data_IF_833767846902
#
_entry.id   IF_833767846902
#
_cell.length_a   1.000
_cell.length_b   1.000
_cell.length_c   1.000
_cell.angle_alpha   90.00
_cell.angle_beta   90.00
_cell.angle_gamma   90.00
#
_symmetry.space_group_name_H-M   'P 1'
#
loop_
_entity.id
_entity.type
_entity.pdbx_description
1 polymer ?
#
# COMPACT_ATOMS: atom_id res chain seq x y z
N UNK A 1 -41.43 16.63 55.08
CA UNK A 1 -40.43 15.40 54.88
C UNK A 1 -40.29 15.77 53.45
N UNK A 2 -39.15 16.51 53.50
CA UNK A 2 -38.55 16.83 51.98
C UNK A 2 -38.28 15.34 51.64
N UNK A 3 -39.01 15.25 50.19
CA UNK A 3 -38.07 14.01 49.74
C UNK A 3 -37.18 14.48 48.47
N UNK A 4 -35.58 13.98 49.16
CA UNK A 4 -34.49 14.26 48.32
C UNK A 4 -34.96 13.40 47.11
N UNK A 5 -35.02 14.34 46.00
CA UNK A 5 -35.14 13.65 44.76
C UNK A 5 -33.92 13.12 44.93
N UNK A 6 -33.52 11.41 44.20
CA UNK A 6 -32.68 10.83 43.99
C UNK A 6 -31.59 11.25 43.56
N UNK A 7 -30.42 11.58 43.23
CA UNK A 7 -28.79 11.37 42.60
C UNK A 7 -29.06 11.29 41.21
N UNK A 8 -29.42 10.21 40.29
CA UNK A 8 -29.92 10.10 38.76
C UNK A 8 -31.04 10.64 38.64
N UNK A 9 -31.52 11.43 39.14
CA UNK A 9 -32.21 12.57 38.33
C UNK A 9 -31.95 13.49 38.19
N UNK A 10 -30.59 14.03 38.82
CA UNK A 10 -29.80 15.29 38.21
C UNK A 10 -30.04 15.35 36.88
N UNK A 11 -30.16 16.92 36.21
CA UNK A 11 -30.04 17.17 34.88
C UNK A 11 -28.74 16.68 34.26
N UNK A 12 -27.48 16.75 35.04
CA UNK A 12 -26.09 16.85 34.34
C UNK A 12 -26.01 15.18 33.93
N UNK A 13 -26.39 13.85 35.56
CA UNK A 13 -26.26 12.94 34.87
C UNK A 13 -27.32 12.23 33.94
N UNK A 14 -28.35 12.96 33.58
CA UNK A 14 -29.37 12.97 32.07
C UNK A 14 -28.49 13.03 30.99
N UNK A 15 -28.44 14.38 30.56
CA UNK A 15 -27.17 14.51 29.80
C UNK A 15 -25.85 14.04 29.61
N UNK A 16 -25.41 13.35 30.64
CA UNK A 16 -24.28 12.27 30.25
C UNK A 16 -24.61 10.89 29.76
N UNK A 17 -25.96 10.64 30.62
CA UNK A 17 -26.72 9.08 30.20
C UNK A 17 -27.11 8.75 28.77
N UNK A 18 -28.03 10.37 28.44
CA UNK A 18 -28.26 10.63 26.95
C UNK A 18 -27.35 10.93 25.94
N UNK A 19 -25.88 11.21 26.63
CA UNK A 19 -25.20 11.94 25.17
C UNK A 19 -24.15 10.04 25.27
N UNK A 20 -24.22 9.53 26.14
CA UNK A 20 -23.66 8.50 26.46
C UNK A 20 -24.37 6.84 25.89
N UNK A 21 -25.79 6.77 25.66
CA UNK A 21 -26.86 5.96 25.00
C UNK A 21 -26.88 6.49 23.00
N UNK A 22 -26.66 7.47 23.60
CA UNK A 22 -26.62 8.13 21.60
C UNK A 22 -25.48 7.61 21.30
N UNK A 23 -24.27 8.18 21.81
CA UNK A 23 -22.79 7.62 20.84
C UNK A 23 -22.64 5.93 21.10
N UNK A 24 -23.48 5.10 21.94
CA UNK A 24 -23.36 4.06 21.50
C UNK A 24 -24.37 3.30 20.66
N UNK A 25 -25.47 4.59 20.36
CA UNK A 25 -26.28 4.44 19.23
C UNK A 25 -25.75 4.22 18.09
N UNK A 26 -24.93 5.51 17.89
CA UNK A 26 -24.44 5.86 16.59
C UNK A 26 -23.56 5.00 16.13
N UNK A 27 -22.75 3.96 17.46
CA UNK A 27 -21.34 3.13 17.30
C UNK A 27 -21.98 1.97 16.51
N UNK A 28 -22.92 1.91 17.42
CA UNK A 28 -24.22 0.32 16.54
C UNK A 28 -24.29 0.44 15.31
N UNK A 29 -24.81 1.50 14.77
CA UNK A 29 -25.44 1.95 13.93
C UNK A 29 -24.21 1.71 12.51
N UNK A 30 -23.07 2.28 13.04
CA UNK A 30 -22.03 2.83 11.70
C UNK A 30 -21.18 1.15 11.37
N UNK A 31 -21.32 0.37 12.98
CA UNK A 31 -20.76 -0.69 12.70
C UNK A 31 -21.54 -1.68 11.64
N UNK A 32 -23.03 -1.57 12.35
CA UNK A 32 -24.19 -2.67 11.55
C UNK A 32 -24.25 -2.20 9.64
N UNK A 33 -23.76 -0.63 9.40
CA UNK A 33 -23.80 0.53 8.36
C UNK A 33 -22.83 -0.37 7.38
N UNK A 34 -21.73 -0.35 8.09
CA UNK A 34 -20.19 -0.67 7.19
C UNK A 34 -20.29 -1.93 7.00
N UNK A 35 -20.96 -3.21 7.81
CA UNK A 35 -21.15 -4.44 7.53
C UNK A 35 -21.72 -4.60 5.78
N UNK A 36 -22.81 -3.63 5.80
CA UNK A 36 -23.51 -3.70 4.60
C UNK A 36 -22.85 -3.33 3.50
N UNK A 37 -21.76 -2.41 3.70
CA UNK A 37 -20.76 -1.53 2.24
C UNK A 37 -20.48 -2.40 1.16
N UNK A 38 -20.48 -2.44 0.29
CA UNK A 38 -19.07 -3.05 -0.70
C UNK A 38 -17.57 -2.26 -0.55
N UNK A 39 -16.58 -3.05 -1.19
CA UNK A 39 -15.43 -2.18 -1.11
C UNK A 39 -15.58 -0.72 -1.74
N UNK A 40 -15.25 0.28 -1.13
CA UNK A 40 -15.29 1.40 -2.11
C UNK A 40 -14.65 1.68 -3.27
N UNK A 41 -15.46 2.62 -4.39
CA UNK A 41 -14.68 2.65 -5.79
C UNK A 41 -13.29 4.02 -5.98
N UNK A 42 -12.38 3.19 -5.38
CA UNK A 42 -11.28 4.21 -5.65
C UNK A 42 -10.23 3.59 -6.71
N UNK A 43 -10.19 4.85 -7.49
CA UNK A 43 -9.53 4.46 -9.05
C UNK A 43 -8.26 3.87 -8.73
N UNK A 44 -7.84 3.00 -10.41
CA UNK A 44 -6.65 2.14 -9.47
C UNK A 44 -6.45 0.97 -8.44
N UNK A 45 -7.25 1.28 -7.65
CA UNK A 45 -7.64 0.02 -6.47
C UNK A 45 -8.53 -0.95 -6.48
N UNK A 46 -9.98 -0.75 -6.13
CA UNK A 46 -10.56 -1.21 -6.53
C UNK A 46 -10.95 -1.77 -7.91
N UNK A 47 -11.02 -1.39 -9.07
CA UNK A 47 -11.30 -2.58 -9.82
C UNK A 47 -10.49 -3.80 -10.04
N UNK A 48 -8.76 -3.72 -9.49
CA UNK A 48 -7.70 -5.09 -9.39
C UNK A 48 -8.46 -5.34 -8.05
N UNK A 49 -8.47 -4.87 -7.18
CA UNK A 49 -9.46 -6.03 -6.02
C UNK A 49 -10.18 -6.66 -6.20
N UNK A 50 -11.70 -5.96 -6.71
CA UNK A 50 -12.78 -6.64 -7.17
C UNK A 50 -12.14 -7.85 -8.31
N UNK A 51 -11.33 -7.58 -8.99
CA UNK A 51 -11.07 -8.59 -10.32
C UNK A 51 -10.50 -10.19 -9.37
N UNK A 52 -9.52 -9.60 -8.71
CA UNK A 52 -8.68 -10.64 -7.73
C UNK A 52 -9.56 -11.24 -6.38
N UNK A 53 -10.84 -10.49 -6.38
CA UNK A 53 -11.64 -10.84 -5.53
C UNK A 53 -12.39 -12.62 -6.22
N UNK A 54 -12.78 -12.23 -7.40
CA UNK A 54 -13.33 -13.06 -7.76
C UNK A 54 -12.39 -14.50 -8.73
N UNK A 55 -11.39 -13.81 -8.92
CA UNK A 55 -10.62 -14.62 -9.24
C UNK A 55 -9.07 -15.40 -8.31
N UNK A 56 -9.44 -15.25 -7.33
CA UNK A 56 -8.20 -15.22 -5.79
C UNK A 56 -7.56 -16.28 -5.92
N UNK A 57 -8.51 -17.21 -6.59
CA UNK A 57 -7.91 -19.26 -6.10
C UNK A 57 -7.18 -19.02 -7.51
N UNK A 58 -6.86 -18.60 -8.30
CA UNK A 58 -5.80 -18.87 -9.80
C UNK A 58 -4.59 -18.39 -9.32
N UNK A 59 -4.54 -17.66 -8.40
CA UNK A 59 -2.92 -17.04 -7.92
C UNK A 59 -2.83 -17.22 -7.06
N UNK A 60 -1.37 -17.61 -7.11
CA UNK A 60 -0.67 -18.47 -5.89
C UNK A 60 0.54 -17.14 -5.49
N UNK A 61 0.38 -16.23 -6.07
CA UNK A 61 1.71 -15.25 -6.04
C UNK A 61 0.87 -13.63 -6.26
N UNK A 62 1.28 -12.68 -4.77
CA UNK A 62 0.63 -11.45 -5.14
C UNK A 62 1.86 -10.45 -5.12
N UNK A 63 1.39 -9.03 -5.87
CA UNK A 63 2.50 -8.41 -5.60
C UNK A 63 1.38 -7.15 -4.92
N UNK A 64 1.95 -6.09 -4.09
CA UNK A 64 0.93 -5.15 -2.99
C UNK A 64 2.11 -4.33 -3.09
N UNK A 65 2.06 -2.70 -3.48
CA UNK A 65 3.00 -1.73 -3.80
C UNK A 65 2.41 -0.77 -4.15
N UNK A 66 2.86 0.20 -4.62
CA UNK A 66 2.92 1.51 -5.36
C UNK A 66 2.75 1.89 -6.87
N UNK A 67 3.11 2.76 -6.99
CA UNK A 67 3.03 3.21 -9.00
C UNK A 67 4.46 1.99 -9.18
N UNK A 68 5.64 2.26 -8.15
CA UNK A 68 6.65 1.54 -8.81
C UNK A 68 6.26 -0.16 -9.31
N UNK A 69 5.90 -0.63 -8.45
CA UNK A 69 4.77 -2.47 -8.92
C UNK A 69 4.28 -1.95 -9.71
N UNK A 70 3.30 -1.14 -10.04
CA UNK A 70 1.78 -1.27 -10.96
C UNK A 70 2.66 -1.06 -12.38
N UNK A 71 3.46 -0.07 -12.47
CA UNK A 71 4.11 0.09 -13.73
C UNK A 71 5.44 -0.79 -14.39
N UNK A 72 6.26 -1.86 -13.12
CA UNK A 72 7.52 -1.78 -13.05
C UNK A 72 7.11 -3.59 -12.86
N UNK A 73 6.28 -4.63 -12.49
CA UNK A 73 6.30 -5.72 -12.26
C UNK A 73 5.61 -6.29 -13.55
N UNK A 74 5.76 -7.36 -14.54
CA UNK A 74 4.99 -8.24 -14.92
C UNK A 74 5.20 -9.29 -14.80
N UNK A 75 4.01 -9.96 -14.27
CA UNK A 75 3.81 -11.04 -13.28
C UNK A 75 3.98 -12.63 -14.84
N UNK A 76 3.71 -12.18 -15.66
CA UNK A 76 4.04 -13.44 -16.69
C UNK A 76 5.12 -13.76 -17.05
N UNK A 77 5.97 -12.26 -16.93
CA UNK A 77 7.22 -12.49 -16.91
C UNK A 77 8.08 -12.67 -15.90
N UNK A 78 7.93 -12.62 -14.54
CA UNK A 78 8.13 -13.18 -13.12
C UNK A 78 7.84 -14.65 -13.15
N UNK A 79 6.47 -15.30 -13.54
CA UNK A 79 6.15 -16.34 -13.77
C UNK A 79 7.14 -17.57 -14.69
N UNK A 80 7.53 -16.96 -15.60
CA UNK A 80 8.23 -17.14 -16.32
C UNK A 80 9.63 -18.02 -15.91
N UNK A 81 10.68 -16.66 -15.41
CA UNK A 81 11.69 -16.77 -14.92
C UNK A 81 11.87 -17.28 -13.64
N UNK A 82 10.57 -17.62 -12.45
CA UNK A 82 10.38 -18.27 -11.34
C UNK A 82 10.49 -19.93 -11.84
N UNK A 83 10.01 -20.22 -13.03
CA UNK A 83 9.58 -21.41 -13.22
C UNK A 83 11.05 -22.23 -13.71
N UNK A 84 11.97 -20.76 -14.85
CA UNK A 84 13.16 -21.57 -15.67
C UNK A 84 14.42 -21.59 -14.22
N UNK A 85 13.66 -21.01 -13.03
CA UNK A 85 14.47 -21.19 -11.98
C UNK A 85 14.00 -22.66 -11.44
N UNK A 86 13.15 -23.44 -11.65
CA UNK A 86 12.47 -24.35 -10.44
C UNK A 86 11.13 -24.28 -9.42
N UNK A 87 10.87 -22.78 -9.71
CA UNK A 87 10.12 -22.70 -8.89
C UNK A 87 8.51 -21.99 -9.65
N UNK A 88 7.39 -22.55 -9.73
CA UNK A 88 6.54 -22.67 -10.48
C UNK A 88 5.42 -21.95 -9.43
N UNK A 89 5.60 -20.32 -10.05
CA UNK A 89 4.35 -18.90 -9.80
C UNK A 89 3.14 -18.75 -10.84
N UNK A 90 2.35 -18.31 -9.73
CA UNK A 90 1.38 -17.77 -10.94
C UNK A 90 0.56 -16.73 -10.07
N UNK A 91 1.08 -15.68 -10.78
CA UNK A 91 1.61 -14.08 -10.18
C UNK A 91 0.22 -13.40 -10.66
N UNK A 92 -0.25 -12.34 -9.60
CA UNK A 92 -0.83 -11.13 -10.00
C UNK A 92 -0.49 -9.71 -9.48
N UNK A 93 -0.58 -8.99 -10.02
CA UNK A 93 -0.05 -7.84 -9.57
C UNK A 93 -0.78 -6.40 -9.24
N UNK A 94 -1.02 -6.56 -8.04
CA UNK A 94 -2.23 -5.55 -7.35
C UNK A 94 -1.49 -3.62 -6.76
N UNK A 95 -0.76 -3.31 -7.44
CA UNK A 95 0.25 -2.09 -7.51
C UNK A 95 -0.56 -1.27 -7.44
N UNK A 96 -0.99 -0.26 -7.02
CA UNK A 96 -1.73 0.86 -7.52
C UNK A 96 -0.82 1.89 -7.58
N UNK A 97 -1.15 3.45 -8.10
CA UNK A 97 -0.17 4.71 -8.67
C UNK A 97 -0.46 5.52 -6.75
N UNK A 98 0.84 5.74 -6.01
CA UNK A 98 0.57 6.42 -4.83
C UNK A 98 -0.24 5.73 -3.58
N UNK A 99 0.02 4.37 -3.83
CA UNK A 99 -0.04 3.77 -2.53
C UNK A 99 0.83 3.38 -1.70
N UNK A 100 0.84 3.92 -0.66
CA UNK A 100 2.03 4.33 0.26
C UNK A 100 1.38 4.03 1.55
N UNK A 101 2.47 3.30 2.64
CA UNK A 101 2.09 3.16 3.84
C UNK A 101 1.09 4.43 4.63
N UNK A 102 0.05 3.61 5.49
CA UNK A 102 -0.56 2.86 5.98
C UNK A 102 -1.49 1.96 4.92
N UNK A 103 -1.84 2.85 4.13
CA UNK A 103 -2.72 2.30 2.55
C UNK A 103 -2.09 1.08 2.23
N UNK A 104 -1.44 0.72 2.16
CA UNK A 104 -0.32 -0.55 1.30
C UNK A 104 -0.56 -1.72 2.56
N UNK A 105 -0.97 -1.53 3.93
CA UNK A 105 -1.12 -2.12 4.88
C UNK A 105 -2.43 -2.86 5.09
N UNK A 106 -3.66 -1.79 5.12
CA UNK A 106 -4.66 -1.62 4.61
C UNK A 106 -4.88 -2.73 3.98
N UNK A 107 -4.72 -2.25 2.48
CA UNK A 107 -5.14 -2.86 1.52
C UNK A 107 -4.66 -4.55 1.23
N UNK A 108 -3.27 -4.73 1.72
CA UNK A 108 -2.72 -5.83 1.97
C UNK A 108 -4.25 -6.98 3.26
N UNK A 109 -4.20 -6.19 3.82
CA UNK A 109 -5.54 -6.97 5.02
C UNK A 109 -6.74 -7.08 4.31
N UNK A 110 -7.17 -6.69 3.79
CA UNK A 110 -8.22 -6.45 2.67
C UNK A 110 -8.07 -8.33 1.90
N UNK A 111 -7.12 -8.19 1.23
CA UNK A 111 -6.64 -9.02 0.27
C UNK A 111 -6.78 -10.60 1.17
N UNK A 112 -6.14 -10.48 1.98
CA UNK A 112 -6.03 -11.38 2.77
C UNK A 112 -7.41 -11.96 3.70
N UNK A 113 -8.29 -11.35 4.21
CA UNK A 113 -9.64 -11.41 4.55
C UNK A 113 -10.43 -12.30 3.31
N UNK A 114 -9.99 -12.22 1.94
CA UNK A 114 -10.68 -12.95 0.80
C UNK A 114 -10.77 -14.24 0.78
N UNK A 115 -9.28 -14.61 1.94
CA UNK A 115 -9.26 -15.85 2.47
C UNK A 115 -8.76 -17.11 0.71
N UNK A 116 -7.60 -16.68 -0.16
CA UNK A 116 -7.46 -16.99 -1.19
C UNK A 116 -6.40 -18.09 -0.86
N UNK A 117 -7.24 -19.24 -1.38
CA UNK A 117 -6.61 -20.41 -0.77
C UNK A 117 -5.82 -21.59 -1.36
N UNK A 118 -5.11 -20.36 -2.45
CA UNK A 118 -3.82 -21.04 -3.58
C UNK A 118 -2.60 -20.46 -2.86
N UNK A 119 -3.03 -18.92 -2.33
CA UNK A 119 -2.11 -17.97 -1.55
C UNK A 119 -0.69 -18.74 -0.82
N UNK A 120 0.58 -18.42 -1.53
CA UNK A 120 2.01 -19.23 -1.22
C UNK A 120 2.88 -17.77 -0.70
N UNK A 121 3.05 -16.48 -1.58
CA UNK A 121 3.80 -15.85 -1.33
C UNK A 121 3.24 -14.53 -2.08
N UNK A 122 3.32 -13.30 -0.78
CA UNK A 122 3.19 -12.00 -0.70
C UNK A 122 4.33 -11.09 -1.00
N UNK A 123 4.17 -10.54 -2.15
CA UNK A 123 5.77 -9.79 -2.13
C UNK A 123 5.07 -8.29 -1.93
N UNK A 124 5.89 -7.67 -0.97
CA UNK A 124 5.09 -6.58 -0.50
C UNK A 124 6.47 -5.51 -0.86
N UNK A 125 5.93 -3.97 -1.56
CA UNK A 125 7.06 -2.98 -1.73
C UNK A 125 7.35 -2.48 -0.25
N UNK A 126 8.69 -1.76 0.17
CA UNK A 126 9.28 -1.18 1.04
C UNK A 126 8.85 0.17 0.62
N UNK A 127 8.17 1.05 1.28
CA UNK A 127 8.24 2.24 1.58
C UNK A 127 8.82 3.29 2.36
N UNK A 128 9.75 3.90 2.65
CA UNK A 128 9.69 4.38 4.28
C UNK A 128 9.50 5.95 3.96
N UNK A 129 8.64 6.30 3.36
CA UNK A 129 8.60 7.73 3.26
C UNK A 129 7.20 8.57 4.14
N UNK A 130 7.12 9.28 3.71
CA UNK A 130 5.99 10.17 4.07
C UNK A 130 4.88 9.95 4.11
N UNK A 131 3.66 10.13 4.83
CA UNK A 131 2.38 9.59 4.69
C UNK A 131 2.10 10.53 3.81
N UNK A 132 1.11 10.03 2.18
CA UNK A 132 1.08 10.91 1.57
C UNK A 132 -0.69 12.10 1.90
N UNK A 133 -0.84 11.96 3.25
CA UNK A 133 -1.81 12.40 3.84
C UNK A 133 -1.49 14.17 4.06
N UNK A 134 -1.32 14.69 3.16
CA UNK A 134 -1.26 16.23 3.19
C UNK A 134 -2.32 16.66 3.15
N UNK A 135 -2.57 18.01 3.36
CA UNK A 135 -3.52 19.36 3.74
C UNK A 135 -4.78 19.06 2.43
N UNK A 136 -3.95 18.45 0.88
CA UNK A 136 -4.74 18.32 -0.09
C UNK A 136 -5.75 17.01 -0.22
N UNK A 137 -4.82 16.04 0.61
CA UNK A 137 -6.28 14.75 0.68
C UNK A 137 -6.97 14.45 1.34
N UNK A 138 -7.20 15.23 2.11
CA UNK A 138 -7.82 14.99 3.66
C UNK A 138 -8.94 14.68 2.95
N UNK A 139 -10.20 14.94 2.05
CA UNK A 139 -11.24 15.43 1.44
C UNK A 139 -11.48 13.91 0.79
N UNK A 140 -10.58 13.37 -0.25
CA UNK A 140 -10.34 12.50 -0.85
C UNK A 140 -11.18 11.05 -0.40
N UNK A 141 -11.88 10.41 -0.85
CA UNK A 141 -12.14 9.25 -1.18
C UNK A 141 -11.23 8.02 -0.47
N UNK A 142 -10.15 8.33 -1.35
CA UNK A 142 -9.10 7.57 -1.00
C UNK A 142 -8.02 7.43 0.28
N UNK A 143 -8.39 8.61 0.67
CA UNK A 143 -7.52 9.29 1.88
C UNK A 143 -8.52 8.34 3.05
N UNK A 144 -9.72 8.44 2.98
CA UNK A 144 -11.32 7.99 3.91
C UNK A 144 -11.17 6.47 4.21
N UNK A 145 -10.76 5.76 3.04
CA UNK A 145 -11.24 4.46 2.61
C UNK A 145 -10.47 3.38 3.87
N UNK A 146 -8.97 3.48 3.99
CA UNK A 146 -8.21 3.10 4.68
C UNK A 146 -7.75 3.54 6.41
N UNK A 147 -8.74 5.04 6.70
CA UNK A 147 -8.48 4.84 7.84
C UNK A 147 -9.59 4.63 8.87
N UNK A 148 -9.25 3.26 8.97
CA UNK A 148 -9.88 2.76 10.30
C UNK A 148 -8.88 3.09 11.61
N UNK A 149 -9.48 2.70 12.82
CA UNK A 149 -8.40 2.50 13.97
C UNK A 149 -7.13 2.42 14.55
N UNK A 150 -6.66 1.42 13.42
CA UNK A 150 -5.58 0.56 13.38
C UNK A 150 -4.72 0.97 12.26
N UNK A 151 -5.43 2.10 11.36
CA UNK A 151 -4.59 2.36 10.48
C UNK A 151 -4.43 3.73 10.97
N UNK A 152 -4.73 4.49 11.31
CA UNK A 152 -5.01 6.17 12.21
C UNK A 152 -3.87 5.76 12.86
N UNK A 153 -4.05 4.90 13.89
CA UNK A 153 -2.74 4.53 14.77
C UNK A 153 -1.64 4.87 14.59
N UNK A 154 -1.35 3.94 13.10
CA UNK A 154 -0.07 3.60 12.44
C UNK A 154 0.58 4.87 11.73
N UNK A 155 -0.48 5.80 10.96
CA UNK A 155 -0.45 7.02 10.58
C UNK A 155 -0.04 8.37 11.68
N UNK A 156 -0.28 8.28 12.83
CA UNK A 156 -0.41 8.98 14.25
C UNK A 156 1.32 8.83 14.50
N UNK A 157 1.45 7.64 14.50
CA UNK A 157 2.61 6.80 14.19
C UNK A 157 3.86 7.32 13.86
N UNK A 158 3.95 7.73 12.46
CA UNK A 158 4.66 7.68 11.41
C UNK A 158 4.64 9.27 10.74
N UNK A 159 3.51 9.93 11.81
CA UNK A 159 3.61 11.80 12.43
C UNK A 159 4.75 12.13 13.06
N UNK A 160 4.74 11.01 14.27
CA UNK A 160 5.27 11.21 15.33
C UNK A 160 6.98 11.12 15.01
N UNK A 161 7.36 10.12 14.66
CA UNK A 161 8.00 9.37 14.08
C UNK A 161 8.91 10.15 12.90
N UNK A 162 8.25 11.08 12.60
CA UNK A 162 8.83 11.60 10.46
C UNK A 162 9.71 13.00 10.98
N UNK A 163 10.38 13.39 10.28
CA UNK A 163 11.31 14.24 10.51
C UNK A 163 10.75 15.72 10.42
N UNK A 164 9.42 15.91 10.32
CA UNK A 164 8.54 17.20 10.07
C UNK A 164 8.71 17.92 11.40
N UNK A 165 8.51 19.23 11.44
CA UNK A 165 8.45 20.15 12.27
C UNK A 165 7.13 19.86 13.09
N UNK A 166 7.32 20.18 14.26
CA UNK A 166 6.23 20.40 15.46
C UNK A 166 4.89 20.85 15.12
N UNK A 167 5.00 21.83 14.44
CA UNK A 167 3.98 22.35 13.89
C UNK A 167 3.28 21.94 12.66
N UNK A 168 4.22 20.90 12.07
CA UNK A 168 3.12 20.25 10.64
C UNK A 168 2.47 18.95 11.76
N UNK A 169 3.06 18.92 12.43
CA UNK A 169 2.42 17.50 13.06
C UNK A 169 1.26 18.06 13.73
N UNK A 170 1.43 19.07 14.23
CA UNK A 170 0.16 19.70 14.75
C UNK A 170 -1.05 20.06 13.78
N UNK A 171 -0.89 20.18 12.83
CA UNK A 171 -1.95 19.68 12.05
C UNK A 171 -2.11 18.18 11.55
N UNK A 172 -1.65 17.92 11.52
CA UNK A 172 -1.71 16.57 10.61
C UNK A 172 -2.76 15.57 11.62
N UNK A 173 -2.16 15.47 13.13
CA UNK A 173 -2.64 14.66 13.58
C UNK A 173 -4.65 14.79 14.17
N UNK A 174 -4.96 16.17 14.29
CA UNK A 174 -6.51 16.78 14.30
C UNK A 174 -7.03 15.91 12.42
N UNK A 175 -6.03 16.32 11.02
CA UNK A 175 -6.69 15.85 10.23
C UNK A 175 -6.64 14.53 10.01
N UNK A 176 -6.03 13.43 10.37
CA UNK A 176 -6.26 12.19 10.35
C UNK A 176 -6.97 11.56 11.26
N UNK A 177 -7.58 12.37 12.24
CA UNK A 177 -8.64 12.25 13.29
C UNK A 177 -10.24 12.53 12.71
N UNK A 178 -10.11 14.11 11.87
CA UNK A 178 -11.20 13.39 11.28
C UNK A 178 -11.07 12.82 10.16
N UNK A 179 -10.37 13.02 9.39
CA UNK A 179 -10.50 11.58 8.34
C UNK A 179 -11.07 9.99 9.39
N UNK A 180 -10.25 9.94 10.18
CA UNK A 180 -11.23 8.57 11.11
C UNK A 180 -12.36 8.50 11.00
N UNK A 181 -13.07 9.58 11.63
CA UNK A 181 -14.24 9.74 11.90
C UNK A 181 -15.37 9.65 10.30
N UNK A 182 -15.05 10.16 9.58
CA UNK A 182 -15.40 10.19 8.12
C UNK A 182 -15.83 9.18 7.91
N UNK A 183 -14.58 8.57 7.90
CA UNK A 183 -14.44 6.66 7.82
C UNK A 183 -15.28 5.89 8.68
N UNK A 184 -14.96 6.13 9.52
CA UNK A 184 -16.16 5.72 11.29
C UNK A 184 -17.39 5.29 10.89
N UNK A 185 -17.85 6.96 10.22
CA UNK A 185 -19.50 7.00 10.44
C UNK A 185 -19.83 6.73 8.45
N UNK A 186 -19.05 6.53 8.24
CA UNK A 186 -19.27 6.15 6.34
C UNK A 186 -19.64 7.30 5.74
N UNK A 187 -19.31 8.62 6.12
CA UNK A 187 -19.87 9.22 5.55
C UNK A 187 -19.41 9.54 3.94
N UNK A 188 -20.53 9.76 2.78
CA UNK A 188 -19.99 9.86 1.87
C UNK A 188 -20.49 8.85 1.04
N UNK A 189 -20.82 7.49 1.72
CA UNK A 189 -20.58 6.28 1.05
C UNK A 189 -22.19 5.95 0.77
N UNK A 190 -23.10 6.22 0.76
CA UNK A 190 -24.42 6.16 0.38
C UNK A 190 -24.09 6.70 -1.19
N UNK A 191 -23.42 7.52 -1.61
CA UNK A 191 -23.68 8.03 -2.29
C UNK A 191 -22.93 7.11 -3.44
N UNK A 192 -21.55 6.91 -3.27
CA UNK A 192 -20.88 6.24 -3.59
C UNK A 192 -22.09 4.68 -4.49
N UNK A 193 -22.47 4.22 -2.99
CA UNK A 193 -23.27 3.10 -3.22
C UNK A 193 -24.96 2.99 -4.66
N UNK A 194 -24.86 3.97 -4.19
CA UNK A 194 -26.47 4.43 -4.60
C UNK A 194 -25.90 4.73 -6.45
N UNK A 195 -24.55 5.22 -6.34
CA UNK A 195 -24.15 5.22 -8.08
C UNK A 195 -23.35 3.76 -8.57
N UNK A 196 -23.41 3.07 -7.72
CA UNK A 196 -22.20 1.75 -8.05
C UNK A 196 -23.82 1.04 -8.60
N UNK A 197 -24.79 1.17 -7.54
CA UNK A 197 -25.94 0.19 -8.25
C UNK A 197 -26.67 1.20 -9.23
N UNK A 198 -27.01 2.03 -9.23
CA UNK A 198 -27.40 2.90 -10.58
C UNK A 198 -26.39 2.77 -12.17
N UNK A 199 -24.92 2.26 -12.10
CA UNK A 199 -24.13 2.20 -12.62
C UNK A 199 -23.89 0.64 -13.49
N UNK A 200 -24.93 0.04 -12.97
CA UNK A 200 -24.87 -1.35 -13.28
C UNK A 200 -25.19 -1.89 -14.47
N UNK A 201 -24.76 -0.96 -15.62
CA UNK A 201 -26.08 -0.25 -16.66
C UNK A 201 -24.43 -0.04 -17.67
N UNK A 202 -23.49 0.36 -17.72
CA UNK A 202 -22.10 0.37 -18.22
C UNK A 202 -21.31 -0.68 -18.33
N UNK A 203 -21.63 -1.48 -20.08
CA UNK A 203 -20.76 -2.21 -20.76
C UNK A 203 -19.07 -1.61 -20.18
N UNK A 204 -18.20 -2.05 -19.03
CA UNK A 204 -16.93 -1.28 -18.89
C UNK A 204 -16.49 -2.41 -20.18
N UNK A 205 -15.31 -1.40 -20.17
CA UNK A 205 -14.35 -2.14 -21.84
C UNK A 205 -13.46 -2.58 -20.98
N UNK A 206 -13.12 -3.88 -21.05
CA UNK A 206 -12.11 -4.66 -20.54
C UNK A 206 -10.78 -4.01 -20.22
N UNK A 207 -10.50 -3.80 -19.19
CA UNK A 207 -9.05 -2.81 -19.16
C UNK A 207 -7.89 -3.80 -19.86
N UNK A 208 -7.43 -3.20 -20.39
CA UNK A 208 -6.10 -3.97 -21.04
C UNK A 208 -4.96 -4.52 -19.53
N UNK A 209 -5.02 -3.81 -18.62
CA UNK A 209 -4.41 -4.64 -17.42
C UNK A 209 -5.04 -5.98 -17.21
N UNK A 210 -6.15 -6.56 -17.11
CA UNK A 210 -6.31 -7.87 -16.94
C UNK A 210 -5.50 -8.54 -18.01
N UNK A 211 -5.66 -8.70 -19.01
CA UNK A 211 -4.61 -9.51 -19.87
C UNK A 211 -3.15 -9.73 -19.24
N UNK A 212 -2.82 -8.31 -19.16
CA UNK A 212 -1.34 -8.47 -18.20
C UNK A 212 -1.31 -8.62 -16.69
N UNK A 213 -2.53 -9.79 -16.21
CA UNK A 213 -2.10 -9.60 -14.70
C UNK A 213 -1.82 -8.52 -13.77
N UNK A 214 -2.94 -7.76 -13.91
CA UNK A 214 -2.94 -6.13 -13.14
C UNK A 214 -1.34 -5.26 -13.31
N UNK A 215 -0.60 -5.70 -14.51
CA UNK A 215 0.56 -4.41 -14.74
C UNK A 215 0.10 -3.69 -15.99
N UNK A 216 0.51 -2.30 -15.91
CA UNK A 216 0.03 -1.61 -16.54
C UNK A 216 1.27 -0.45 -16.89
N UNK A 217 1.86 -0.41 -18.12
CA UNK A 217 3.26 0.24 -18.81
C UNK A 217 2.73 1.19 -18.39
N UNK A 218 3.95 2.25 -18.16
CA UNK A 218 3.96 3.90 -18.35
C UNK A 218 3.60 3.77 -19.65
N UNK A 219 3.32 5.31 -20.10
CA UNK A 219 3.14 6.10 -21.31
C UNK A 219 4.32 5.98 -21.96
N UNK A 220 4.39 5.85 -23.56
CA UNK A 220 5.29 6.41 -24.09
C UNK A 220 5.15 8.14 -24.82
N UNK A 221 6.23 8.81 -24.98
CA UNK A 221 7.83 8.33 -24.59
C UNK A 221 7.92 9.18 -23.62
N UNK A 222 9.05 8.37 -23.12
CA UNK A 222 10.04 8.57 -21.61
C UNK A 222 9.93 10.09 -21.15
N UNK A 223 9.67 10.60 -20.12
CA UNK A 223 10.06 12.28 -19.69
C UNK A 223 11.22 12.23 -19.49
N UNK A 224 12.02 11.24 -19.18
CA UNK A 224 13.40 11.12 -19.10
C UNK A 224 14.34 11.95 -19.96
N UNK A 225 14.14 13.09 -20.65
CA UNK A 225 14.73 14.07 -21.78
C UNK A 225 15.35 15.63 -20.84
N UNK A 226 16.21 15.95 -21.61
CA UNK A 226 16.65 17.79 -21.25
C UNK A 226 16.92 17.98 -19.83
N UNK A 227 16.59 18.62 -19.09
CA UNK A 227 16.63 18.97 -17.55
C UNK A 227 16.64 18.40 -17.02
N UNK A 228 15.42 17.30 -17.22
CA UNK A 228 15.06 16.06 -16.52
C UNK A 228 16.08 14.60 -16.14
N UNK A 229 16.86 14.83 -17.29
CA UNK A 229 17.73 13.84 -17.63
C UNK A 229 19.33 14.00 -17.14
N UNK A 230 19.47 15.92 -17.41
CA UNK A 230 20.86 15.96 -16.18
C UNK A 230 20.09 15.98 -15.28
N UNK A 231 18.95 16.35 -14.35
CA UNK A 231 19.15 16.22 -13.13
C UNK A 231 19.09 14.55 -12.74
N UNK A 232 18.71 13.67 -13.38
CA UNK A 232 18.40 12.07 -13.41
C UNK A 232 20.20 12.20 -12.92
N UNK A 233 20.98 12.15 -14.03
CA UNK A 233 22.30 12.13 -14.01
C UNK A 233 23.36 12.40 -13.00
N UNK A 234 22.78 13.71 -12.44
CA UNK A 234 23.41 14.17 -11.59
C UNK A 234 23.56 13.91 -10.16
N UNK A 235 22.12 13.06 -9.85
CA UNK A 235 22.06 11.97 -8.55
C UNK A 235 22.24 10.76 -8.96
N UNK A 236 22.78 10.11 -10.08
CA UNK A 236 23.08 8.74 -10.47
C UNK A 236 25.05 8.75 -9.75
N UNK A 237 25.31 10.04 -10.60
CA UNK A 237 26.86 10.35 -10.01
C UNK A 237 26.67 10.70 -8.72
N UNK A 238 25.93 11.09 -7.63
CA UNK A 238 25.84 11.54 -6.26
C UNK A 238 25.88 9.90 -5.86
N UNK A 239 24.84 8.94 -6.52
CA UNK A 239 24.79 7.64 -5.78
C UNK A 239 26.14 6.72 -5.76
N UNK A 240 27.32 6.99 -6.81
CA UNK A 240 28.23 6.27 -7.28
C UNK A 240 29.16 6.44 -5.73
N UNK A 241 29.15 7.66 -5.09
CA UNK A 241 30.26 8.10 -3.87
C UNK A 241 29.29 7.07 -2.92
N UNK A 242 30.83 6.54 -2.43
CA UNK A 242 30.09 6.06 -1.02
C UNK A 242 29.26 6.64 0.42
N UNK A 243 28.15 5.79 0.54
CA UNK A 243 26.98 6.87 0.90
C UNK A 243 26.92 5.38 2.60
N UNK A 244 26.91 6.08 4.00
CA UNK A 244 26.47 5.11 5.09
C UNK A 244 24.66 4.55 4.93
N UNK A 245 24.95 3.59 5.14
CA UNK A 245 23.20 2.76 4.88
C UNK A 245 22.30 3.61 5.78
N UNK A 246 20.87 3.99 5.84
CA UNK A 246 19.93 4.13 6.67
C UNK A 246 19.29 3.20 7.25
N UNK A 247 19.46 3.01 8.51
CA UNK A 247 18.19 1.85 9.24
C UNK A 247 16.80 2.43 9.14
N UNK A 248 15.93 1.10 8.52
CA UNK A 248 14.77 1.50 8.14
C UNK A 248 13.96 1.69 9.76
N UNK A 249 13.13 2.51 9.78
CA UNK A 249 12.06 3.21 11.15
C UNK A 249 11.47 2.73 11.82
N UNK A 250 12.05 2.39 12.85
CA UNK A 250 11.82 1.18 14.03
C UNK A 250 10.06 0.77 13.32
N UNK A 251 9.25 1.96 13.31
CA UNK A 251 7.68 1.83 13.34
C UNK A 251 7.16 1.16 12.27
N UNK A 252 8.14 1.43 10.95
CA UNK A 252 7.88 0.66 9.50
C UNK A 252 8.03 -0.71 10.15
N UNK A 253 9.56 -1.07 10.75
CA UNK A 253 9.96 -1.89 11.44
C UNK A 253 8.70 -3.29 11.46
N UNK A 254 8.36 -2.50 12.97
CA UNK A 254 7.37 -3.51 13.87
C UNK A 254 5.77 -3.66 12.90
N UNK A 255 5.84 -2.77 11.82
CA UNK A 255 4.60 -2.59 10.94
C UNK A 255 4.75 -3.99 9.61
N UNK A 256 6.13 -4.25 9.30
CA UNK A 256 6.30 -5.21 8.47
C UNK A 256 6.40 -6.59 8.92
N UNK A 257 7.03 -6.89 10.54
CA UNK A 257 7.07 -7.78 10.99
C UNK A 257 5.21 -8.41 11.50
N UNK A 258 4.63 -7.49 11.63
CA UNK A 258 3.17 -7.58 11.99
C UNK A 258 2.47 -8.14 10.71
N UNK A 259 2.46 -7.41 9.54
CA UNK A 259 2.41 -7.90 7.91
C UNK A 259 2.98 -9.81 8.02
N UNK A 260 4.30 -9.57 8.00
CA UNK A 260 5.20 -10.79 8.11
C UNK A 260 3.88 -12.30 8.87
N UNK A 261 3.89 -11.57 10.01
CA UNK A 261 2.65 -12.61 11.01
C UNK A 261 1.38 -12.79 10.31
N UNK A 262 0.61 -11.99 9.79
CA UNK A 262 -0.60 -12.00 9.21
C UNK A 262 -0.52 -13.32 8.03
N UNK A 263 0.33 -12.56 7.24
CA UNK A 263 0.77 -13.27 6.11
C UNK A 263 0.50 -15.04 6.77
N UNK A 264 1.74 -14.96 7.37
CA UNK A 264 1.60 -16.82 7.43
C UNK A 264 0.71 -16.77 8.20
N UNK A 265 0.16 -16.52 9.07
CA UNK A 265 -1.30 -17.11 9.24
C UNK A 265 -2.31 -17.48 8.75
N UNK A 266 -2.55 -16.31 7.18
CA UNK A 266 -3.05 -17.17 6.29
C UNK A 266 -2.65 -18.52 4.96
N UNK A 267 -1.48 -18.53 5.35
CA UNK A 267 -0.61 -19.97 5.40
C UNK A 267 0.15 -19.72 3.97
N UNK A 268 0.97 -18.28 3.83
CA UNK A 268 1.54 -17.83 3.07
C UNK A 268 2.70 -17.18 3.55
N UNK A 269 4.27 -16.72 2.76
CA UNK A 269 5.18 -16.68 2.95
C UNK A 269 5.31 -14.58 2.56
N UNK A 270 5.61 -13.74 3.23
CA UNK A 270 5.73 -12.23 2.84
C UNK A 270 7.15 -11.64 2.31
N UNK A 271 7.43 -11.62 1.53
CA UNK A 271 8.97 -11.02 0.87
C UNK A 271 8.90 -9.58 1.14
N UNK A 272 9.72 -8.76 0.83
CA UNK A 272 9.97 -7.38 0.92
C UNK A 272 11.01 -6.67 0.11
N UNK A 273 10.35 -5.63 -0.53
CA UNK A 273 11.06 -5.83 -1.56
C UNK A 273 10.86 -4.36 -1.99
N UNK A 274 12.45 -3.78 -2.35
CA UNK A 274 12.70 -2.19 -2.56
C UNK A 274 13.04 -2.22 -4.08
N UNK A 275 11.85 -2.12 -4.72
CA UNK A 275 12.51 -1.61 -6.49
C UNK A 275 13.52 -0.69 -6.62
N UNK A 276 14.43 -0.49 -7.64
CA UNK A 276 15.52 0.73 -8.22
C UNK A 276 15.14 1.85 -7.76
N UNK A 277 15.79 2.71 -7.71
CA UNK A 277 15.42 3.36 -6.39
C UNK A 277 16.51 4.97 -6.68
N UNK A 278 16.11 6.15 -7.09
CA UNK A 278 17.47 7.41 -7.19
C UNK A 278 17.08 8.27 -5.59
N UNK A 279 15.99 7.65 -4.69
CA UNK A 279 15.89 8.16 -3.99
C UNK A 279 17.13 8.05 -2.24
N UNK A 280 17.80 9.28 -2.05
CA UNK A 280 18.88 8.66 -1.09
C UNK A 280 18.31 8.22 0.20
N UNK A 281 17.20 8.80 0.03
CA UNK A 281 16.54 8.31 1.65
C UNK A 281 15.93 6.60 1.46
N UNK A 282 16.38 5.91 0.70
CA UNK A 282 15.78 4.63 0.55
C UNK A 282 17.12 3.85 0.46
N UNK A 283 18.37 4.41 0.78
CA UNK A 283 19.77 3.70 1.20
C UNK A 283 19.61 2.87 2.14
N UNK A 284 18.69 1.89 2.01
CA UNK A 284 18.66 1.03 3.29
C UNK A 284 20.32 0.32 3.73
N UNK A 285 20.40 0.01 4.79
CA UNK A 285 21.27 -1.14 5.01
C UNK A 285 20.85 -1.54 6.83
N UNK A 286 22.02 -2.61 7.35
CA UNK A 286 22.03 -2.70 8.45
C UNK A 286 19.92 -3.94 8.42
N UNK A 287 19.70 -4.79 7.73
CA UNK A 287 18.18 -4.81 7.79
C UNK A 287 17.79 -5.32 9.05
N UNK A 288 16.69 -5.42 9.60
CA UNK A 288 16.41 -6.29 10.69
C UNK A 288 16.05 -7.54 10.31
N UNK A 289 16.63 -8.81 11.31
CA UNK A 289 16.77 -10.24 11.35
C UNK A 289 15.43 -10.79 11.54
N UNK A 290 15.01 -11.58 10.77
CA UNK A 290 13.93 -12.59 10.38
C UNK A 290 12.87 -11.70 9.65
N UNK A 291 13.36 -10.88 9.18
CA UNK A 291 12.91 -10.34 7.80
C UNK A 291 12.84 -10.50 6.61
N UNK A 292 12.44 -11.35 5.45
CA UNK A 292 12.98 -11.42 4.42
C UNK A 292 12.94 -10.28 3.19
N UNK A 293 14.02 -9.69 3.07
CA UNK A 293 14.19 -8.60 1.42
C UNK A 293 14.89 -9.07 0.98
N UNK A 294 14.44 -8.45 -0.36
CA UNK A 294 15.11 -7.88 -1.78
C UNK A 294 15.57 -6.58 -2.30
N UNK A 295 16.78 -6.09 -1.72
CA UNK A 295 16.74 -4.98 -2.15
C UNK A 295 17.24 -4.55 -3.24
N UNK A 296 16.81 -3.58 -4.21
CA UNK A 296 17.71 -3.29 -5.46
C UNK A 296 18.32 -1.52 -5.63
N UNK A 297 18.35 -0.92 -4.24
CA UNK A 297 19.19 0.43 -4.01
C UNK A 297 20.31 0.25 -3.82
N UNK A 298 21.26 -0.59 -4.83
CA UNK A 298 22.41 -0.36 -5.14
C UNK A 298 22.80 -0.85 -6.16
N UNK A 299 23.57 0.76 -6.93
CA UNK A 299 23.42 0.86 -8.41
C UNK A 299 24.76 0.06 -8.32
N UNK A 300 26.11 -0.17 -7.48
CA UNK A 300 26.78 -1.63 -7.92
C UNK A 300 26.16 -3.10 -8.03
N UNK A 301 25.26 -3.36 -8.02
CA UNK A 301 24.91 -4.74 -7.81
C UNK A 301 24.05 -4.74 -9.09
N UNK A 302 23.03 -3.48 -9.31
CA UNK A 302 22.06 -3.86 -10.25
C UNK A 302 22.57 -2.51 -11.19
N UNK A 303 23.49 -1.94 -11.88
CA UNK A 303 23.75 -1.04 -12.65
C UNK A 303 23.25 -0.62 -14.15
N UNK A 304 22.76 -1.86 -14.43
CA UNK A 304 21.83 -1.53 -15.38
C UNK A 304 20.26 -1.44 -15.00
N UNK A 305 19.91 -1.55 -14.02
CA UNK A 305 18.45 -0.91 -13.95
C UNK A 305 18.22 0.43 -13.19
N UNK A 306 19.74 1.04 -13.70
CA UNK A 306 19.85 2.63 -13.32
C UNK A 306 20.27 2.75 -14.51
N UNK A 307 20.53 2.61 -15.98
CA UNK A 307 20.70 3.22 -16.84
C UNK A 307 19.31 4.22 -17.82
N UNK A 308 19.60 5.17 -17.74
CA UNK A 308 18.62 6.04 -18.48
C UNK A 308 17.45 5.62 -19.72
N UNK A 309 17.86 5.20 -20.43
CA UNK A 309 17.45 4.62 -21.49
C UNK A 309 16.69 3.16 -21.02
N UNK A 310 16.03 2.83 -19.91
CA UNK A 310 15.26 1.97 -19.01
C UNK A 310 14.31 2.85 -18.20
N UNK A 311 14.65 4.06 -18.08
CA UNK A 311 13.87 5.01 -17.09
C UNK A 311 12.91 5.81 -17.62
N UNK A 312 11.30 5.94 -17.52
CA UNK A 312 10.07 6.87 -17.74
C UNK A 312 10.35 7.99 -17.03
N UNK A 313 10.60 8.22 -16.23
CA UNK A 313 11.35 9.13 -15.33
C UNK A 313 11.98 9.18 -13.96
N UNK A 314 12.67 10.09 -12.92
CA UNK A 314 13.02 9.64 -11.77
C UNK A 314 13.04 8.69 -11.15
N UNK A 315 11.33 8.02 -10.88
CA UNK A 315 11.37 7.19 -10.14
C UNK A 315 10.73 5.71 -10.70
N UNK A 316 10.70 5.97 -11.82
CA UNK A 316 9.63 4.83 -12.47
C UNK A 316 10.60 4.20 -13.58
N UNK A 317 10.61 3.15 -14.13
CA UNK A 317 11.54 2.52 -15.32
C UNK A 317 9.61 2.45 -16.53
N UNK A 318 10.64 2.47 -17.27
CA UNK A 318 9.67 2.37 -18.69
C UNK A 318 9.63 0.62 -19.02
N UNK A 319 8.36 0.32 -20.05
CA UNK A 319 8.18 -0.98 -20.67
C UNK A 319 10.04 -1.93 -20.67
N UNK A 320 11.10 -1.19 -21.30
CA UNK A 320 11.87 -2.48 -21.24
C UNK A 320 12.73 -2.54 -19.69
N UNK A 321 12.80 -1.62 -18.71
CA UNK A 321 13.37 -1.43 -17.58
C UNK A 321 12.09 -2.02 -16.41
N UNK A 322 10.46 -2.20 -17.14
CA UNK A 322 10.05 -3.19 -15.98
C UNK A 322 10.24 -4.56 -16.28
N UNK A 323 10.75 -5.13 -17.79
CA UNK A 323 11.03 -6.62 -18.60
C UNK A 323 12.21 -6.78 -17.55
N UNK A 324 13.61 -5.78 -17.33
CA UNK A 324 14.68 -6.22 -16.85
C UNK A 324 14.66 -6.32 -15.31
N UNK A 325 13.94 -5.39 -14.71
CA UNK A 325 13.42 -5.44 -13.22
C UNK A 325 12.84 -6.92 -13.11
N UNK A 326 11.78 -7.26 -13.67
CA UNK A 326 11.14 -8.44 -13.25
C UNK A 326 11.86 -9.49 -13.32
N UNK A 327 12.49 -9.90 -14.50
CA UNK A 327 13.78 -11.01 -14.51
C UNK A 327 14.73 -11.21 -13.26
N UNK A 328 15.03 -9.50 -13.09
CA UNK A 328 16.13 -9.64 -11.79
C UNK A 328 15.53 -9.99 -10.41
N UNK A 329 14.41 -9.57 -10.68
CA UNK A 329 13.58 -10.07 -9.43
C UNK A 329 13.01 -11.35 -9.25
N UNK A 330 12.69 -12.08 -10.17
CA UNK A 330 12.36 -13.48 -10.66
C UNK A 330 13.34 -14.30 -10.19
N UNK A 331 14.77 -13.93 -10.39
CA UNK A 331 16.01 -14.91 -10.62
C UNK A 331 16.04 -14.44 -8.73
N UNK A 332 16.35 -13.46 -8.09
CA UNK A 332 16.41 -13.06 -6.73
C UNK A 332 15.52 -14.03 -5.78
N UNK A 333 14.10 -13.84 -6.14
CA UNK A 333 13.05 -14.74 -5.51
C UNK A 333 13.59 -15.84 -6.06
N UNK A 334 13.99 -16.82 -6.65
CA UNK A 334 14.00 -18.04 -6.78
C UNK A 334 15.46 -18.29 -6.23
N UNK A 335 16.43 -17.51 -6.10
CA UNK A 335 17.49 -17.48 -5.08
C UNK A 335 16.91 -18.18 -3.55
N UNK A 336 16.54 -17.32 -3.12
CA UNK A 336 15.74 -16.90 -1.91
C UNK A 336 15.32 -17.97 -1.49
N UNK A 337 14.35 -18.48 -2.25
CA UNK A 337 13.29 -19.60 -1.86
C UNK A 337 14.48 -20.58 -1.79
N UNK A 338 15.88 -21.10 -2.63
CA UNK A 338 16.25 -22.24 -2.23
C UNK A 338 17.31 -22.15 -0.87
N UNK A 339 17.61 -21.19 -0.70
CA UNK A 339 18.28 -20.53 0.82
C UNK A 339 18.05 -20.92 1.95
N UNK A 340 16.17 -20.69 1.90
CA UNK A 340 15.01 -20.61 2.96
C UNK A 340 14.55 -22.25 3.37
N UNK A 341 15.27 -23.00 2.42
CA UNK A 341 14.90 -24.71 2.77
C UNK A 341 15.52 -25.20 4.14
#
# INVERSE_FOLDING_TARGET
MNRSEPWWFSPVIRIFGNGGAFAVALTVTAMLVGKGLPFPTIPDVSPKFRYFAEHKDRFDTIFVGSSRFRHQIIPQKFDAETRDHGTETSSFNLGASGMWPPETFFFLRQILRLHPARLKWVIFEIIDGKTRVDEGYGSDQRAVYWHDWRHTLMAWKMVWESPRTPEEKRHLFPLHTGIFFRQFLHLGRGTEWAQEKMNFVKKHRVPSWIEARGFEPEPEPSLLAGPVLAEYLSVIEQLKKPRLPRGIRPGLIDALREIQAEVRAAGAEALFVLPPTINPNENFGGLPEGLPFILFNNLHDDALLYEPELHYDGGHLNARGAEAFTRRLGERFSEWRRQGR
#
